data_IF_496767339713
#
_entry.id   IF_496767339713
#
_cell.length_a   1.000
_cell.length_b   1.000
_cell.length_c   1.000
_cell.angle_alpha   90.00
_cell.angle_beta   90.00
_cell.angle_gamma   90.00
#
_symmetry.space_group_name_H-M   'P 1'
#
loop_
_entity.id
_entity.type
_entity.pdbx_description
1 polymer ?
#
# COMPACT_ATOMS: atom_id res chain seq x y z
N UNK A 1 35.08 60.65 -28.24
CA UNK A 1 34.93 60.84 -26.78
C UNK A 1 33.45 59.90 -27.09
N UNK A 2 34.30 58.07 -26.57
CA UNK A 2 33.18 57.39 -26.56
C UNK A 2 32.08 57.44 -24.89
N UNK A 3 30.35 57.50 -24.63
CA UNK A 3 30.35 57.04 -24.07
C UNK A 3 29.38 55.48 -24.30
N UNK A 4 29.91 54.85 -23.53
CA UNK A 4 29.23 53.43 -23.64
C UNK A 4 28.19 53.00 -22.11
N UNK A 5 27.16 52.74 -22.15
CA UNK A 5 26.44 51.74 -21.41
C UNK A 5 26.10 51.44 -19.82
N UNK A 6 25.49 51.64 -19.34
CA UNK A 6 24.92 50.82 -18.21
C UNK A 6 23.06 50.59 -18.26
N UNK A 7 22.58 49.81 -18.82
CA UNK A 7 21.28 49.17 -18.47
C UNK A 7 21.54 48.10 -17.69
N UNK A 8 20.99 47.97 -16.29
CA UNK A 8 21.24 47.41 -15.49
C UNK A 8 19.80 46.85 -15.22
N UNK A 9 19.89 44.94 -15.67
CA UNK A 9 18.85 44.38 -15.93
C UNK A 9 18.73 43.82 -14.65
N UNK A 10 18.09 44.29 -13.74
CA UNK A 10 17.55 43.38 -12.23
C UNK A 10 17.01 42.09 -12.60
N UNK A 11 17.82 40.62 -12.18
CA UNK A 11 16.98 39.44 -12.38
C UNK A 11 16.07 39.29 -11.12
N UNK A 12 15.33 39.61 -10.98
CA UNK A 12 13.94 38.80 -9.92
C UNK A 12 13.86 37.87 -9.86
N UNK A 13 14.70 37.28 -9.18
CA UNK A 13 14.03 35.17 -9.26
C UNK A 13 13.15 35.29 -8.05
N UNK A 14 12.14 34.92 -8.92
CA UNK A 14 10.75 34.53 -7.89
C UNK A 14 10.92 33.10 -7.73
N UNK A 15 11.31 32.76 -6.32
CA UNK A 15 10.98 31.66 -5.69
C UNK A 15 9.65 31.02 -5.92
N UNK A 16 8.98 30.48 -6.78
CA UNK A 16 7.73 29.96 -6.74
C UNK A 16 7.73 28.57 -5.37
N UNK A 17 6.94 28.73 -4.24
CA UNK A 17 6.84 27.70 -3.38
C UNK A 17 6.38 26.67 -4.45
N UNK A 18 6.95 25.34 -4.42
CA UNK A 18 6.18 24.01 -4.95
C UNK A 18 5.13 23.88 -4.39
N UNK A 19 3.85 23.62 -5.32
CA UNK A 19 2.61 22.50 -4.27
C UNK A 19 3.30 21.82 -3.77
N UNK A 20 2.61 21.69 -2.76
CA UNK A 20 2.72 20.46 -1.72
C UNK A 20 1.28 19.91 -2.24
N UNK A 21 1.94 19.28 -3.32
CA UNK A 21 0.42 17.93 -3.63
C UNK A 21 0.59 17.12 -2.06
N UNK A 22 -0.60 17.23 -1.42
CA UNK A 22 -0.85 16.54 -0.09
C UNK A 22 -1.90 15.21 -0.81
N UNK A 23 -0.90 13.91 -0.20
CA UNK A 23 -1.95 12.70 -0.87
C UNK A 23 -3.51 12.95 -0.59
N UNK A 24 -3.87 12.41 -1.68
CA UNK A 24 -5.33 12.29 -1.85
C UNK A 24 -6.00 11.34 -0.87
N UNK A 25 -7.28 11.59 0.01
CA UNK A 25 -7.80 9.86 0.37
C UNK A 25 -7.85 8.91 -0.19
N UNK A 26 -6.80 7.87 0.27
CA UNK A 26 -6.99 6.83 -0.03
C UNK A 26 -5.64 6.61 -1.06
N UNK A 27 -4.70 7.43 -1.26
CA UNK A 27 -3.49 7.46 -1.84
C UNK A 27 -2.46 6.96 -1.21
N UNK A 28 -1.36 5.75 -1.93
CA UNK A 28 -0.69 5.51 -0.95
C UNK A 28 -0.99 4.53 0.45
N UNK A 29 -2.22 3.55 0.09
CA UNK A 29 -2.92 3.02 1.13
C UNK A 29 -1.94 1.60 2.33
N UNK A 30 -1.17 0.65 1.59
CA UNK A 30 -0.16 -0.05 1.75
C UNK A 30 0.95 0.89 2.63
N UNK A 31 1.52 1.74 2.01
CA UNK A 31 2.66 2.18 2.68
C UNK A 31 1.98 3.16 3.92
N UNK A 32 1.13 3.77 3.69
CA UNK A 32 0.79 4.48 5.07
C UNK A 32 -0.21 3.64 6.09
N UNK A 33 -0.60 2.62 5.93
CA UNK A 33 -1.13 1.22 7.14
C UNK A 33 0.11 0.33 7.29
N UNK A 34 1.18 0.20 6.56
CA UNK A 34 1.78 -0.61 7.03
C UNK A 34 3.18 0.08 8.00
N UNK A 35 3.58 1.79 7.46
CA UNK A 35 4.57 1.93 8.48
C UNK A 35 3.75 3.14 9.27
N UNK A 36 2.64 3.03 9.18
CA UNK A 36 1.58 3.86 10.62
C UNK A 36 1.44 2.71 11.37
N UNK A 37 1.20 1.25 11.29
CA UNK A 37 1.44 -0.08 12.27
C UNK A 37 2.72 0.05 12.66
N UNK A 38 3.53 -0.11 11.86
CA UNK A 38 5.06 0.15 12.67
C UNK A 38 5.36 0.71 13.17
N UNK A 39 5.14 2.00 13.23
CA UNK A 39 5.69 3.44 14.34
C UNK A 39 4.66 2.87 15.22
N UNK A 40 4.03 2.59 15.67
CA UNK A 40 2.91 2.32 17.02
C UNK A 40 4.00 1.36 17.48
N UNK A 41 3.81 0.42 16.34
CA UNK A 41 4.89 -1.02 17.12
C UNK A 41 6.53 -0.37 17.93
N UNK A 42 6.74 0.81 17.39
CA UNK A 42 8.24 0.82 17.97
C UNK A 42 7.62 2.07 19.12
N UNK A 43 6.70 2.25 18.93
CA UNK A 43 6.57 3.24 20.49
C UNK A 43 5.72 2.56 21.61
N UNK A 44 5.21 1.29 21.26
CA UNK A 44 4.34 0.31 22.41
C UNK A 44 5.94 -0.30 22.68
N UNK A 45 7.00 -0.82 22.15
CA UNK A 45 7.95 -1.11 22.80
C UNK A 45 9.23 -0.72 23.13
N UNK A 46 9.04 0.68 23.15
CA UNK A 46 9.47 1.58 23.90
C UNK A 46 11.21 1.72 22.90
N UNK A 47 11.07 0.97 21.81
CA UNK A 47 12.57 1.14 20.96
C UNK A 47 13.26 2.27 20.54
N UNK A 48 14.54 2.51 20.75
CA UNK A 48 15.15 3.83 20.13
C UNK A 48 14.70 4.36 19.10
N UNK A 49 14.37 5.22 18.96
CA UNK A 49 13.84 6.33 17.52
C UNK A 49 15.19 7.09 16.86
N UNK A 50 16.47 6.17 16.62
CA UNK A 50 17.58 6.01 15.70
C UNK A 50 17.42 5.28 14.61
N UNK A 51 18.04 5.97 13.69
CA UNK A 51 18.43 5.61 12.25
C UNK A 51 18.45 3.98 12.05
N UNK A 52 19.71 3.30 12.93
CA UNK A 52 19.81 2.07 12.73
C UNK A 52 19.06 1.45 13.27
N UNK A 53 18.61 1.70 14.42
CA UNK A 53 18.23 0.44 15.18
C UNK A 53 16.41 0.51 14.44
N UNK A 54 15.77 1.62 13.58
CA UNK A 54 14.53 1.75 12.89
C UNK A 54 14.91 1.05 11.28
N UNK A 55 16.25 0.88 11.39
CA UNK A 55 16.21 0.04 9.88
C UNK A 55 16.69 -1.49 10.29
N UNK A 56 16.78 -1.90 11.30
CA UNK A 56 17.06 -3.15 11.76
C UNK A 56 15.25 -3.31 11.98
N UNK A 57 14.83 -2.82 13.00
CA UNK A 57 13.13 -2.78 13.24
C UNK A 57 12.65 -3.57 12.04
N UNK A 58 13.10 -2.25 11.29
CA UNK A 58 11.93 -2.25 9.84
C UNK A 58 12.27 -3.52 8.70
N UNK A 59 13.93 -4.15 8.91
CA UNK A 59 13.84 -5.02 8.03
C UNK A 59 13.52 -6.37 8.94
N UNK A 60 13.41 -6.16 10.46
CA UNK A 60 12.98 -7.73 10.99
C UNK A 60 11.71 -7.70 10.63
N UNK A 61 10.71 -6.69 10.95
CA UNK A 61 8.95 -6.82 10.23
C UNK A 61 9.00 -7.06 9.16
N UNK A 62 9.43 -6.49 7.90
CA UNK A 62 9.75 -6.84 6.61
C UNK A 62 9.74 -8.44 5.94
N UNK A 63 10.93 -9.43 6.97
CA UNK A 63 10.56 -10.97 6.89
C UNK A 63 9.02 -11.52 7.51
N UNK A 64 8.60 -10.99 8.19
CA UNK A 64 7.39 -11.50 8.67
C UNK A 64 5.90 -10.72 7.79
N UNK A 65 6.17 -10.17 6.70
CA UNK A 65 5.27 -9.13 6.27
C UNK A 65 4.99 -10.52 4.94
N UNK A 66 3.66 -10.17 4.27
CA UNK A 66 2.59 -11.15 3.90
C UNK A 66 2.34 -9.96 2.13
N UNK A 67 1.86 -10.75 1.34
CA UNK A 67 0.86 -10.02 0.16
C UNK A 67 2.03 -8.66 -0.15
N UNK A 68 0.60 -7.71 -0.11
CA UNK A 68 1.49 -6.16 -0.46
C UNK A 68 2.33 -5.77 0.23
N UNK A 69 2.53 -6.21 1.93
CA UNK A 69 3.06 -5.69 2.74
C UNK A 69 4.68 -6.01 2.24
N UNK A 70 4.89 -7.17 2.18
CA UNK A 70 6.26 -7.97 1.62
C UNK A 70 6.74 -7.30 -0.12
N UNK A 71 5.42 -7.16 -0.71
CA UNK A 71 5.55 -6.16 -1.42
C UNK A 71 6.23 -4.68 -1.72
N UNK A 72 5.60 -3.99 -0.64
CA UNK A 72 6.01 -2.38 -0.20
C UNK A 72 8.01 -3.10 0.39
N UNK A 73 7.91 -3.89 1.19
CA UNK A 73 9.34 -3.99 1.82
C UNK A 73 10.49 -4.44 0.63
N UNK A 74 10.04 -4.94 -0.54
CA UNK A 74 10.73 -5.42 -1.45
C UNK A 74 11.09 -3.72 -2.38
N UNK A 75 10.02 -3.09 -2.72
CA UNK A 75 10.23 -1.62 -3.37
C UNK A 75 10.84 -0.96 -2.60
N UNK A 76 11.02 -0.80 -1.43
CA UNK A 76 11.99 -0.16 -0.20
C UNK A 76 13.22 -0.39 -0.09
N UNK A 77 13.95 -1.65 -0.40
CA UNK A 77 14.71 -2.17 -0.33
C UNK A 77 14.98 -2.93 1.42
N UNK A 78 13.93 -3.05 1.73
CA UNK A 78 13.91 -3.75 3.06
C UNK A 78 13.43 -5.43 3.03
N UNK A 79 14.10 -6.48 1.51
CA UNK A 79 14.25 -7.41 1.44
C UNK A 79 15.50 -7.78 1.34
N UNK A 80 15.81 -9.18 1.67
CA UNK A 80 17.52 -9.54 1.54
C UNK A 80 17.58 -9.46 -0.68
N UNK A 81 16.81 -10.00 -1.18
CA UNK A 81 16.90 -9.38 -3.11
C UNK A 81 16.26 -8.54 -3.51
N UNK A 82 15.87 -7.26 -2.83
CA UNK A 82 15.74 -6.18 -3.11
C UNK A 82 17.10 -5.49 -3.33
N UNK A 83 17.31 -4.65 -4.91
CA UNK A 83 18.19 -3.93 -5.57
C UNK A 83 18.68 -2.68 -4.89
N UNK A 84 17.30 -2.26 -4.16
CA UNK A 84 17.50 -0.79 -3.74
C UNK A 84 17.64 -0.57 -2.41
N UNK A 85 18.36 0.36 -1.82
CA UNK A 85 18.43 0.52 -0.63
C UNK A 85 17.95 2.06 -0.36
N UNK A 86 16.88 2.21 -0.59
CA UNK A 86 16.06 3.46 0.10
C UNK A 86 15.25 3.11 1.08
N UNK A 87 15.75 2.33 1.67
CA UNK A 87 15.73 2.02 3.24
C UNK A 87 15.40 3.41 4.09
N UNK A 88 16.68 3.61 3.67
CA UNK A 88 17.15 5.25 4.70
C UNK A 88 15.89 6.69 4.11
N UNK A 89 15.15 6.08 3.20
CA UNK A 89 14.17 7.50 2.97
C UNK A 89 13.14 7.06 4.21
N UNK A 90 13.23 6.09 4.47
CA UNK A 90 12.32 5.70 5.23
C UNK A 90 12.68 5.78 6.71
N UNK A 91 13.71 5.22 7.28
CA UNK A 91 14.40 4.99 8.78
C UNK A 91 14.90 6.22 8.95
N UNK A 92 15.50 7.20 8.19
CA UNK A 92 16.02 8.62 8.53
C UNK A 92 14.59 9.33 9.32
N UNK A 93 13.51 9.95 8.27
CA UNK A 93 12.36 10.53 8.47
C UNK A 93 11.97 10.04 9.71
N UNK A 94 11.45 8.60 9.82
CA UNK A 94 10.98 8.16 11.21
C UNK A 94 11.41 7.90 12.51
N UNK A 95 13.15 8.63 12.43
CA UNK A 95 13.66 8.93 13.31
C UNK A 95 13.33 10.44 13.95
N UNK A 96 12.89 11.36 12.98
CA UNK A 96 12.86 12.64 13.65
C UNK A 96 10.94 12.52 13.61
N UNK A 97 10.52 11.51 13.51
CA UNK A 97 8.94 11.69 14.04
C UNK A 97 8.42 12.40 12.81
N UNK A 98 8.94 12.20 11.33
CA UNK A 98 8.32 12.78 10.44
C UNK A 98 6.82 12.19 10.05
N UNK A 99 5.63 12.49 9.97
CA UNK A 99 4.04 11.91 9.66
C UNK A 99 4.12 10.98 8.54
N UNK A 100 4.07 9.82 8.47
CA UNK A 100 4.14 8.66 7.76
C UNK A 100 3.10 9.00 6.13
N UNK A 101 2.71 9.66 6.20
CA UNK A 101 1.55 10.06 5.16
C UNK A 101 2.97 10.99 4.41
N UNK A 102 3.77 12.31 5.03
CA UNK A 102 4.98 12.68 4.07
C UNK A 102 6.08 11.95 3.87
N UNK A 103 6.21 10.59 4.34
CA UNK A 103 7.06 9.95 4.00
C UNK A 103 6.64 8.96 2.66
N UNK A 104 5.69 8.82 2.93
CA UNK A 104 4.72 8.15 1.81
C UNK A 104 5.03 8.92 0.35
N UNK A 105 4.41 10.38 0.58
CA UNK A 105 4.77 11.65 -0.81
C UNK A 105 6.05 11.32 -1.17
N UNK A 106 6.78 11.00 -0.12
CA UNK A 106 8.23 11.56 -0.94
C UNK A 106 8.68 10.00 -1.29
N UNK A 107 8.51 8.97 -0.72
CA UNK A 107 8.43 7.35 -1.57
C UNK A 107 7.52 7.82 -2.85
N UNK A 108 6.81 8.16 -3.41
CA UNK A 108 6.03 8.25 -4.43
C UNK A 108 6.71 8.86 -5.58
N UNK A 109 7.44 9.90 -5.05
CA UNK A 109 8.23 10.71 -5.81
C UNK A 109 9.50 9.56 -6.20
N UNK A 110 9.92 8.88 -5.97
CA UNK A 110 10.96 7.88 -6.31
C UNK A 110 10.98 6.74 -6.75
N UNK A 111 9.40 6.17 -6.54
CA UNK A 111 8.89 5.08 -6.93
C UNK A 111 6.99 5.26 -7.05
N UNK A 112 6.94 5.53 -7.84
CA UNK A 112 5.48 6.02 -7.93
C UNK A 112 4.56 4.41 -8.00
N UNK A 113 5.15 3.28 -8.03
CA UNK A 113 5.06 1.73 -8.12
C UNK A 113 4.19 1.35 -6.54
N UNK A 114 5.43 2.31 -5.31
CA UNK A 114 4.97 2.26 -3.96
C UNK A 114 3.59 2.44 -3.61
N UNK A 115 2.99 3.72 -3.87
CA UNK A 115 1.60 4.12 -3.79
C UNK A 115 0.30 3.74 -4.48
N UNK A 116 0.94 3.34 -5.49
CA UNK A 116 -0.11 2.06 -6.78
C UNK A 116 -0.28 0.98 -6.12
N UNK A 117 0.38 0.39 -5.10
CA UNK A 117 -0.52 -0.61 -4.14
C UNK A 117 -1.35 -0.58 -2.73
N UNK A 118 -2.49 -1.44 -3.37
CA UNK A 118 -3.59 -0.99 -3.04
C UNK A 118 -3.52 -2.59 -1.96
N UNK A 119 -4.00 -2.76 -0.89
CA UNK A 119 -5.10 -4.33 -0.43
C UNK A 119 -6.00 -4.54 -1.12
N UNK A 120 -5.53 -5.49 -1.43
CA UNK A 120 -7.03 -6.24 -2.63
C UNK A 120 -8.27 -5.79 -1.64
N UNK A 121 -8.93 -5.08 -1.82
CA UNK A 121 -9.94 -5.12 -1.24
C UNK A 121 -11.27 -6.42 -1.20
N UNK A 122 -11.46 -6.80 0.07
CA UNK A 122 -12.11 -7.54 0.53
C UNK A 122 -14.06 -7.80 0.12
N UNK A 123 -13.83 -8.80 -0.89
CA UNK A 123 -15.47 -8.77 -2.14
C UNK A 123 -16.55 -8.62 -0.65
N UNK A 124 -17.00 -7.57 -0.23
CA UNK A 124 -18.04 -7.70 0.71
C UNK A 124 -18.83 -8.77 -0.30
N UNK A 125 -19.44 -9.97 -0.08
CA UNK A 125 -19.97 -11.30 -0.29
C UNK A 125 -21.16 -10.85 0.39
N UNK A 126 -21.85 -9.69 0.95
CA UNK A 126 -22.92 -9.07 1.35
C UNK A 126 -23.58 -8.71 0.09
N UNK A 127 -22.46 -8.01 -0.70
CA UNK A 127 -23.55 -6.83 -1.42
C UNK A 127 -23.32 -6.93 -2.85
N UNK A 128 -22.53 -7.94 -3.11
CA UNK A 128 -21.87 -7.93 -4.37
C UNK A 128 -22.52 -8.99 -5.44
N UNK A 129 -22.76 -8.71 -6.91
CA UNK A 129 -23.17 -10.01 -7.61
C UNK A 129 -22.87 -10.96 -7.79
N UNK A 130 -23.10 -12.17 -7.43
CA UNK A 130 -21.30 -13.17 -8.03
C UNK A 130 -21.30 -12.94 -9.82
N UNK A 131 -22.54 -13.14 -10.52
CA UNK A 131 -22.88 -13.05 -12.04
C UNK A 131 -21.89 -11.95 -12.40
N UNK A 132 -21.78 -10.44 -11.80
CA UNK A 132 -21.13 -9.58 -12.41
C UNK A 132 -19.57 -10.04 -11.80
N UNK A 133 -18.80 -10.58 -11.46
CA UNK A 133 -17.63 -10.60 -10.79
C UNK A 133 -16.94 -11.57 -12.18
N UNK A 134 -15.63 -11.13 -12.34
CA UNK A 134 -14.76 -11.92 -13.01
C UNK A 134 -14.62 -13.92 -12.74
N UNK A 135 -14.08 -14.33 -13.69
CA UNK A 135 -13.70 -15.80 -13.14
C UNK A 135 -12.52 -15.88 -12.40
N UNK A 136 -11.36 -14.24 -12.26
CA UNK A 136 -10.51 -14.74 -11.52
C UNK A 136 -11.04 -13.94 -10.12
N UNK A 137 -11.61 -13.27 -10.26
CA UNK A 137 -12.35 -12.42 -8.79
C UNK A 137 -13.01 -13.89 -8.25
N UNK A 138 -13.99 -14.75 -8.34
CA UNK A 138 -14.21 -16.05 -8.05
C UNK A 138 -13.66 -16.72 -7.43
N UNK A 139 -12.36 -17.35 -8.49
CA UNK A 139 -11.36 -17.96 -7.89
C UNK A 139 -10.55 -17.42 -6.17
N UNK A 140 -10.74 -16.06 -6.46
CA UNK A 140 -9.82 -15.29 -5.66
C UNK A 140 -10.54 -15.78 -3.98
N UNK A 141 -11.94 -15.91 -4.39
CA UNK A 141 -13.23 -16.03 -2.78
C UNK A 141 -12.45 -17.15 -2.63
N UNK A 142 -12.46 -18.33 -3.07
CA UNK A 142 -12.07 -19.96 -3.03
C UNK A 142 -11.02 -19.98 -2.29
N UNK A 143 -9.87 -19.09 -3.25
CA UNK A 143 -8.77 -19.63 -2.69
C UNK A 143 -8.47 -18.75 -1.15
N UNK A 144 -9.45 -17.26 -0.60
CA UNK A 144 -9.37 -16.98 0.65
C UNK A 144 -9.82 -17.94 1.55
N UNK A 145 -10.88 -18.72 0.89
CA UNK A 145 -11.42 -19.80 1.97
C UNK A 145 -10.80 -20.93 2.13
N UNK A 146 -9.36 -21.28 1.21
CA UNK A 146 -8.81 -22.49 1.46
C UNK A 146 -9.58 -23.04 0.35
N UNK A 147 -10.15 -22.90 -0.18
CA UNK A 147 -11.20 -24.39 -1.36
C UNK A 147 -11.02 -23.98 -2.16
N UNK A 148 -11.01 -25.19 -3.18
CA UNK A 148 -10.33 -25.20 -4.43
C UNK A 148 -11.68 -25.62 -5.41
N UNK A 149 -11.53 -25.36 -6.84
CA UNK A 149 -13.30 -26.19 -7.34
C UNK A 149 -12.73 -27.10 -8.16
N UNK A 150 -12.14 -28.86 -8.04
CA UNK A 150 -11.67 -29.18 -8.76
C UNK A 150 -12.89 -29.45 -10.11
N UNK A 151 -12.51 -29.26 -11.05
CA UNK A 151 -13.46 -29.35 -12.30
C UNK A 151 -14.57 -28.47 -12.73
N UNK A 152 -14.50 -27.46 -11.95
CA UNK A 152 -14.86 -26.18 -12.59
C UNK A 152 -14.36 -25.36 -13.76
N UNK A 153 -14.98 -25.45 -14.99
CA UNK A 153 -15.07 -25.03 -16.40
C UNK A 153 -15.24 -24.22 -16.43
N UNK A 154 -16.56 -23.46 -16.42
CA UNK A 154 -17.43 -22.26 -16.40
C UNK A 154 -17.94 -21.63 -15.68
N UNK A 155 -17.83 -19.99 -15.57
CA UNK A 155 -18.65 -19.24 -14.80
C UNK A 155 -19.06 -19.75 -13.45
N UNK A 156 -20.04 -20.46 -14.09
CA UNK A 156 -21.20 -21.26 -13.77
C UNK A 156 -20.82 -21.58 -12.10
N UNK A 157 -20.33 -22.75 -12.47
CA UNK A 157 -19.38 -23.31 -11.76
C UNK A 157 -18.85 -23.19 -10.37
N UNK A 158 -18.30 -22.09 -10.94
CA UNK A 158 -17.49 -21.68 -10.03
C UNK A 158 -18.57 -20.45 -8.80
N UNK A 159 -19.46 -20.21 -9.19
CA UNK A 159 -20.58 -19.56 -8.78
C UNK A 159 -21.67 -20.28 -7.56
N UNK A 160 -21.77 -21.46 -8.44
CA UNK A 160 -22.23 -22.41 -7.40
C UNK A 160 -21.88 -22.84 -6.45
N UNK A 161 -20.07 -23.01 -6.84
CA UNK A 161 -19.59 -23.95 -5.32
C UNK A 161 -19.28 -22.68 -4.63
N UNK A 162 -18.90 -21.34 -4.92
CA UNK A 162 -19.15 -20.56 -3.78
C UNK A 162 -20.42 -19.97 -2.94
N UNK A 163 -21.47 -20.14 -3.53
CA UNK A 163 -22.88 -19.94 -3.09
C UNK A 163 -22.52 -21.62 -2.14
N UNK A 164 -22.36 -22.56 -2.52
CA UNK A 164 -22.67 -23.90 -1.57
C UNK A 164 -22.00 -23.52 -0.04
N UNK A 165 -21.02 -22.97 -0.15
CA UNK A 165 -20.15 -23.22 0.83
C UNK A 165 -20.21 -21.43 1.16
N UNK A 166 -20.74 -20.79 1.14
CA UNK A 166 -20.80 -19.52 1.57
C UNK A 166 -21.84 -19.37 3.33
N UNK A 167 -22.80 -20.55 3.19
CA UNK A 167 -23.34 -20.62 4.56
C UNK A 167 -22.13 -20.23 5.62
N UNK A 168 -21.23 -21.77 5.45
CA UNK A 168 -19.60 -21.52 6.24
C UNK A 168 -19.17 -20.89 6.38
N UNK A 169 -18.59 -20.17 5.21
CA UNK A 169 -17.53 -18.89 5.37
C UNK A 169 -17.89 -17.36 5.38
N UNK A 170 -19.14 -17.07 4.88
CA UNK A 170 -19.94 -16.00 4.95
C UNK A 170 -21.30 -16.10 5.14
N UNK A 171 -21.47 -16.17 6.57
CA UNK A 171 -23.25 -16.48 6.75
C UNK A 171 -23.53 -15.50 6.71
N UNK A 172 -23.25 -14.27 6.89
CA UNK A 172 -24.21 -12.88 7.05
C UNK A 172 -24.18 -12.79 5.40
N UNK A 173 -22.90 -12.88 4.02
CA UNK A 173 -23.61 -13.31 3.21
C UNK A 173 -24.34 -14.04 2.80
N UNK A 174 -25.02 -15.26 3.44
CA UNK A 174 -25.55 -16.51 2.64
C UNK A 174 -27.01 -15.75 3.42
N UNK A 175 -26.67 -15.28 4.37
CA UNK A 175 -28.58 -14.83 5.03
C UNK A 175 -28.73 -13.53 4.10
N UNK A 176 -28.34 -12.40 3.55
CA UNK A 176 -28.71 -11.42 3.04
C UNK A 176 -29.32 -11.85 1.34
N UNK A 177 -28.58 -12.85 1.23
CA UNK A 177 -29.34 -13.26 -0.44
C UNK A 177 -30.64 -14.64 0.11
N UNK A 178 -30.84 -14.77 0.94
CA UNK A 178 -31.99 -15.99 0.90
C UNK A 178 -33.17 -14.86 1.90
N UNK A 179 -33.11 -13.83 1.66
CA UNK A 179 -33.88 -12.53 1.97
C UNK A 179 -34.36 -12.08 0.69
N UNK A 180 -33.99 -12.21 -0.22
CA UNK A 180 -34.60 -11.50 -1.63
C UNK A 180 -34.77 -12.72 -2.46
#
# INVERSE_FOLDING_TARGET
MLRLIGLSVALALTLLPGAAEALKEGECEVCVSFLGKFYQSLKDSNADFNNADIEEALLKSCKDARGKDNRFCYYIGATSDAATKIINEVSKPLSYHVPVEKICEKLKKKDSQICELRYDKQLDLTSVDLKKLKVKDLKKILEEWGESCKGCAEKSDFIRKITELMPKYAPAAAQARTDL
#
